data_IF_728620410949
#
_entry.id   IF_728620410949
#
_cell.length_a   1.000
_cell.length_b   1.000
_cell.length_c   1.000
_cell.angle_alpha   90.00
_cell.angle_beta   90.00
_cell.angle_gamma   90.00
#
_symmetry.space_group_name_H-M   'P 1'
#
loop_
_entity.id
_entity.type
_entity.pdbx_description
1 polymer ?
#
# COMPACT_ATOMS: atom_id res chain seq x y z
N UNK A 1 17.42 19.89 -29.68
CA UNK A 1 18.66 19.38 -28.63
C UNK A 1 18.49 18.01 -28.49
N UNK A 2 19.11 16.36 -28.38
CA UNK A 2 19.75 15.64 -28.25
C UNK A 2 19.46 15.68 -26.47
N UNK A 3 18.50 15.14 -25.87
CA UNK A 3 18.28 14.77 -24.48
C UNK A 3 19.28 13.75 -23.86
N UNK A 4 20.55 14.17 -23.66
CA UNK A 4 21.06 13.64 -22.99
C UNK A 4 20.43 12.80 -21.67
N UNK A 5 19.65 11.40 -22.04
CA UNK A 5 19.71 10.79 -20.66
C UNK A 5 20.13 10.65 -19.71
N UNK A 6 20.04 11.50 -18.50
CA UNK A 6 20.54 11.73 -17.27
C UNK A 6 19.87 10.70 -16.71
N UNK A 7 20.47 9.42 -16.00
CA UNK A 7 19.58 8.61 -15.29
C UNK A 7 19.10 9.04 -14.32
N UNK A 8 17.70 8.48 -13.40
CA UNK A 8 17.66 9.35 -11.96
C UNK A 8 16.85 10.96 -12.11
N UNK A 9 16.83 11.31 -13.00
CA UNK A 9 16.44 13.07 -13.34
C UNK A 9 14.98 12.92 -12.97
N UNK A 10 14.43 12.40 -12.90
CA UNK A 10 12.67 12.38 -13.07
C UNK A 10 12.41 12.00 -11.56
N UNK A 11 12.93 11.21 -11.10
CA UNK A 11 12.91 11.12 -9.41
C UNK A 11 13.08 12.35 -8.63
N UNK A 12 14.39 12.49 -8.89
CA UNK A 12 15.67 14.20 -8.59
C UNK A 12 14.45 14.93 -9.01
N UNK A 13 13.43 15.71 -9.76
CA UNK A 13 12.41 16.04 -9.84
C UNK A 13 11.14 16.10 -9.32
N UNK A 14 10.49 14.78 -8.99
CA UNK A 14 9.63 14.57 -8.30
C UNK A 14 9.78 14.86 -6.76
N UNK A 15 10.91 14.46 -6.07
CA UNK A 15 11.59 14.26 -4.84
C UNK A 15 11.35 16.06 -4.72
N UNK A 16 12.17 16.76 -5.49
CA UNK A 16 12.32 17.96 -5.30
C UNK A 16 10.62 18.67 -5.05
N UNK A 17 9.74 18.38 -6.20
CA UNK A 17 8.31 18.91 -6.03
C UNK A 17 7.39 18.58 -5.10
N UNK A 18 7.93 17.32 -4.35
CA UNK A 18 7.25 17.07 -3.37
C UNK A 18 7.58 17.85 -1.31
N UNK A 19 9.01 18.05 -1.81
CA UNK A 19 9.36 18.31 -0.55
C UNK A 19 9.00 20.06 -0.06
N UNK A 20 8.85 20.77 -1.69
CA UNK A 20 8.20 22.32 -1.37
C UNK A 20 6.70 21.89 -0.97
N UNK A 21 6.02 21.06 -1.08
CA UNK A 21 4.56 21.17 -0.89
C UNK A 21 4.37 20.21 0.68
N UNK A 22 5.43 19.46 1.32
CA UNK A 22 5.36 18.53 2.73
C UNK A 22 5.06 19.54 3.82
N UNK A 23 5.98 20.88 4.05
CA UNK A 23 5.83 21.81 4.83
C UNK A 23 4.72 22.06 4.96
N UNK A 24 3.59 22.63 3.65
CA UNK A 24 2.41 23.11 3.47
C UNK A 24 1.46 21.92 4.11
N UNK A 25 1.43 20.80 3.88
CA UNK A 25 0.87 19.50 4.26
C UNK A 25 0.61 19.91 5.30
N UNK A 26 1.61 19.41 6.43
CA UNK A 26 1.66 20.00 7.81
C UNK A 26 0.99 20.74 8.31
N UNK A 27 1.55 22.26 7.86
CA UNK A 27 0.76 23.47 8.60
C UNK A 27 -0.86 23.53 8.30
N UNK A 28 -1.14 23.12 7.31
CA UNK A 28 -2.46 23.06 6.98
C UNK A 28 -3.43 22.16 7.64
N UNK A 29 -3.10 20.59 7.69
CA UNK A 29 -3.34 19.59 8.48
C UNK A 29 -3.64 20.20 10.23
N UNK A 30 -2.50 20.89 10.83
CA UNK A 30 -2.75 21.73 11.96
C UNK A 30 -3.55 22.72 12.21
N UNK A 31 -3.80 23.07 11.13
CA UNK A 31 -5.03 24.45 10.35
C UNK A 31 -6.83 24.15 10.59
N UNK A 32 -6.53 22.56 10.18
CA UNK A 32 -8.26 21.83 9.75
C UNK A 32 -8.19 21.54 10.89
N UNK A 33 -7.73 21.42 12.08
CA UNK A 33 -8.14 20.90 13.60
C UNK A 33 -9.16 19.91 13.37
N UNK A 34 -10.37 19.74 13.89
CA UNK A 34 -11.90 18.98 14.30
C UNK A 34 -12.18 18.46 12.78
N UNK A 35 -11.94 19.26 11.74
CA UNK A 35 -12.19 19.31 10.54
C UNK A 35 -12.16 17.84 9.78
N UNK A 36 -10.34 17.19 10.28
CA UNK A 36 -9.93 16.16 9.66
C UNK A 36 -10.49 15.01 9.86
N UNK A 37 -11.18 15.28 10.99
CA UNK A 37 -12.04 13.59 12.03
C UNK A 37 -12.66 12.75 10.91
N UNK A 38 -13.75 13.70 10.20
CA UNK A 38 -14.83 13.78 9.78
C UNK A 38 -13.72 12.49 8.35
N UNK A 39 -13.50 13.27 7.78
CA UNK A 39 -12.70 12.29 6.64
C UNK A 39 -11.79 11.07 7.10
N UNK A 40 -11.16 11.50 8.13
CA UNK A 40 -10.16 10.20 8.29
C UNK A 40 -11.08 9.28 8.78
N UNK A 41 -12.57 9.24 9.71
CA UNK A 41 -13.16 8.35 10.65
C UNK A 41 -14.11 7.29 9.32
N UNK A 42 -14.84 8.58 8.31
CA UNK A 42 -15.21 7.89 6.88
C UNK A 42 -14.16 6.75 6.02
N UNK A 43 -12.91 7.20 5.86
CA UNK A 43 -12.07 7.17 4.89
C UNK A 43 -11.41 5.02 5.94
N UNK A 44 -11.22 5.55 7.29
CA UNK A 44 -10.94 4.34 7.86
C UNK A 44 -11.65 3.25 7.96
N UNK A 45 -13.03 3.57 7.83
CA UNK A 45 -14.18 2.80 7.63
C UNK A 45 -14.42 1.73 6.50
N UNK A 46 -14.01 2.94 5.96
CA UNK A 46 -14.27 2.21 4.28
C UNK A 46 -13.11 1.55 3.41
N UNK A 47 -11.99 1.86 4.14
CA UNK A 47 -10.40 0.63 4.02
C UNK A 47 -10.45 -0.77 4.98
N UNK A 48 -11.30 -0.29 6.21
CA UNK A 48 -11.01 -1.66 7.58
C UNK A 48 -11.99 -2.95 6.37
N UNK A 49 -13.08 -1.96 6.47
CA UNK A 49 -14.39 -3.13 5.73
C UNK A 49 -13.69 -4.07 4.63
N UNK A 50 -13.43 -3.40 3.96
CA UNK A 50 -12.81 -4.70 2.61
C UNK A 50 -11.82 -5.51 3.10
N UNK A 51 -10.41 -4.75 3.53
CA UNK A 51 -9.37 -5.74 4.27
C UNK A 51 -9.62 -6.48 4.87
N UNK A 52 -10.53 -6.49 6.19
CA UNK A 52 -11.36 -7.26 6.72
C UNK A 52 -12.12 -8.78 6.09
N UNK A 53 -12.70 -7.63 4.83
CA UNK A 53 -13.56 -9.43 3.96
C UNK A 53 -12.59 -10.26 3.08
N UNK A 54 -11.62 -9.45 2.43
CA UNK A 54 -10.79 -10.18 1.88
C UNK A 54 -9.72 -10.86 2.54
N UNK A 55 -9.20 -10.39 3.64
CA UNK A 55 -8.54 -11.33 4.87
C UNK A 55 -9.14 -12.06 5.12
N UNK A 56 -10.57 -12.57 5.26
CA UNK A 56 -10.87 -13.55 6.12
C UNK A 56 -11.30 -14.08 4.62
N UNK A 57 -11.71 -13.99 3.72
CA UNK A 57 -11.56 -14.31 2.38
C UNK A 57 -10.47 -15.65 1.94
N UNK A 58 -9.65 -15.38 2.82
CA UNK A 58 -8.07 -15.92 2.50
C UNK A 58 -7.93 -16.93 3.60
N UNK A 59 -8.41 -16.75 4.85
CA UNK A 59 -8.48 -17.42 6.14
C UNK A 59 -8.19 -17.02 7.47
N UNK A 60 -9.10 -17.32 8.63
CA UNK A 60 -9.26 -16.83 9.26
C UNK A 60 -8.25 -16.11 10.32
N UNK A 61 -7.24 -16.75 10.24
CA UNK A 61 -6.06 -15.85 10.75
C UNK A 61 -5.30 -15.05 9.81
N UNK A 62 -5.66 -15.00 8.32
CA UNK A 62 -4.91 -14.09 7.30
C UNK A 62 -5.06 -12.47 7.47
N UNK A 63 -6.70 -12.25 8.17
CA UNK A 63 -7.00 -11.22 8.22
C UNK A 63 -6.10 -10.31 8.96
N UNK A 64 -5.81 -10.52 10.02
CA UNK A 64 -5.00 -9.99 10.92
C UNK A 64 -3.62 -9.26 10.32
N UNK A 65 -3.03 -10.25 9.59
CA UNK A 65 -1.89 -9.88 8.77
C UNK A 65 -2.25 -9.01 7.67
N UNK A 66 -3.02 -8.88 6.92
CA UNK A 66 -3.27 -8.12 5.53
C UNK A 66 -3.78 -6.94 6.20
N UNK A 67 -4.08 -6.54 7.75
CA UNK A 67 -4.69 -5.68 7.95
C UNK A 67 -3.15 -4.85 8.87
N UNK A 68 -2.37 -5.67 9.54
CA UNK A 68 -1.28 -5.34 9.81
C UNK A 68 -0.38 -4.81 8.89
N UNK A 69 -0.67 -4.91 7.41
CA UNK A 69 0.39 -5.05 6.57
C UNK A 69 -0.34 -3.49 5.45
N UNK A 70 -1.52 -3.57 5.64
CA UNK A 70 -2.51 -2.46 5.30
C UNK A 70 -2.13 -0.95 5.72
N UNK A 71 -1.90 -1.48 7.49
CA UNK A 71 -1.61 -0.28 8.15
C UNK A 71 -0.23 -0.11 7.90
N UNK A 72 0.73 -0.91 8.01
CA UNK A 72 2.28 -0.33 7.72
C UNK A 72 2.66 0.49 7.01
N UNK A 73 2.02 -0.36 5.57
CA UNK A 73 2.57 0.13 4.48
C UNK A 73 1.66 1.42 4.46
N UNK A 74 0.47 1.78 4.70
CA UNK A 74 -0.55 2.72 4.87
C UNK A 74 0.62 4.11 5.81
N UNK A 75 1.06 4.03 6.64
CA UNK A 75 1.75 4.69 7.57
C UNK A 75 3.03 5.08 6.39
N UNK A 76 3.82 4.62 6.28
CA UNK A 76 5.30 4.05 5.47
C UNK A 76 4.83 5.36 4.31
N UNK A 77 3.29 5.04 3.23
CA UNK A 77 3.32 5.85 2.07
C UNK A 77 2.30 7.40 2.52
N UNK A 78 2.20 7.34 3.66
CA UNK A 78 1.36 8.95 4.00
C UNK A 78 2.74 9.85 4.12
N UNK A 79 4.25 9.53 5.09
CA UNK A 79 4.89 10.05 4.97
C UNK A 79 5.97 9.62 3.69
N UNK A 80 6.31 8.75 3.28
CA UNK A 80 7.16 9.06 2.53
C UNK A 80 6.61 9.06 0.88
N UNK A 81 5.02 8.84 0.44
CA UNK A 81 4.76 8.84 -0.93
C UNK A 81 4.23 10.43 -1.01
N UNK A 82 4.49 10.27 -2.72
CA UNK A 82 4.67 11.34 -3.51
C UNK A 82 3.08 12.18 -3.69
N UNK A 83 1.72 11.06 -3.48
CA UNK A 83 0.63 11.51 -3.19
C UNK A 83 0.41 11.44 -1.89
N UNK A 84 0.06 11.91 -0.63
CA UNK A 84 -0.73 11.98 0.41
C UNK A 84 -2.29 11.11 0.58
N UNK A 85 -3.12 11.85 -0.47
CA UNK A 85 -4.16 11.94 -0.84
C UNK A 85 -4.71 10.05 -1.19
N UNK A 86 -3.53 9.41 -1.84
CA UNK A 86 -3.69 8.05 -1.95
C UNK A 86 -3.85 7.21 -0.78
N UNK A 87 -4.99 6.02 -1.13
CA UNK A 87 -5.31 4.99 0.13
C UNK A 87 -5.20 3.71 -0.25
N UNK A 88 -4.15 3.36 0.46
CA UNK A 88 -3.16 2.09 0.26
C UNK A 88 -4.59 1.12 0.63
N UNK A 89 -4.14 -0.05 0.08
CA UNK A 89 -5.48 -1.29 0.32
C UNK A 89 -5.16 -2.72 -0.50
N UNK A 90 -5.40 -3.47 -0.03
CA UNK A 90 -5.46 -4.65 -0.78
C UNK A 90 -7.02 -4.93 -1.76
N UNK A 91 -6.79 -5.00 -2.84
CA UNK A 91 -7.91 -4.94 -3.84
C UNK A 91 -8.09 -6.58 -4.42
N UNK A 92 -9.38 -7.14 -5.08
CA UNK A 92 -9.70 -8.38 -4.92
C UNK A 92 -8.94 -8.72 -5.83
N UNK A 93 -8.43 -8.40 -7.48
CA UNK A 93 -7.47 -8.50 -8.36
C UNK A 93 -6.06 -9.58 -7.58
N UNK A 94 -5.65 -8.61 -6.80
CA UNK A 94 -4.66 -9.12 -5.77
C UNK A 94 -4.76 -10.54 -5.18
N UNK A 95 -5.82 -10.69 -4.44
CA UNK A 95 -6.12 -11.59 -4.06
C UNK A 95 -6.40 -12.83 -4.55
N UNK A 96 -7.11 -12.95 -5.93
CA UNK A 96 -7.34 -13.13 -6.91
C UNK A 96 -6.41 -14.65 -7.36
N UNK A 97 -4.83 -13.33 -7.50
CA UNK A 97 -3.42 -13.46 -8.20
C UNK A 97 -2.78 -14.88 -7.23
N UNK A 98 -2.90 -14.14 -5.88
CA UNK A 98 -2.22 -14.82 -4.73
C UNK A 98 -2.98 -15.89 -4.02
N UNK A 99 -4.37 -16.27 -4.77
CA UNK A 99 -4.90 -17.49 -4.23
C UNK A 99 -3.90 -18.68 -5.92
N UNK A 100 -4.38 -18.20 -6.76
CA UNK A 100 -4.49 -18.85 -8.20
C UNK A 100 -2.62 -19.29 -8.13
N UNK A 101 -1.77 -18.33 -7.75
CA UNK A 101 0.08 -18.68 -7.67
C UNK A 101 0.12 -19.43 -6.43
N UNK A 102 -0.51 -20.15 -5.37
CA UNK A 102 -1.03 -20.57 -4.28
C UNK A 102 -1.19 -22.12 -4.54
N UNK A 103 -2.32 -22.21 -5.30
CA UNK A 103 -2.49 -23.13 -6.12
C UNK A 103 -1.60 -24.05 -7.28
N UNK A 104 -0.98 -23.20 -7.76
CA UNK A 104 -0.28 -23.27 -8.28
C UNK A 104 0.96 -24.11 -7.91
N UNK A 105 1.77 -23.85 -6.92
CA UNK A 105 2.91 -23.84 -5.83
C UNK A 105 2.27 -25.35 -4.75
N UNK A 106 1.15 -25.37 -4.63
CA UNK A 106 0.20 -26.36 -3.78
C UNK A 106 0.89 -27.67 -4.38
N UNK A 107 0.77 -28.09 -6.00
CA UNK A 107 0.26 -29.42 -6.60
C UNK A 107 2.13 -29.80 -6.78
N UNK A 108 3.31 -28.68 -6.25
CA UNK A 108 4.69 -29.24 -7.16
C UNK A 108 5.23 -29.35 -5.60
N UNK A 109 5.92 -30.11 -5.33
CA UNK A 109 6.43 -30.27 -4.12
C UNK A 109 8.47 -29.67 -3.94
N UNK A 110 8.88 -29.77 -5.44
CA UNK A 110 9.55 -29.42 -5.59
C UNK A 110 9.70 -27.51 -5.31
N UNK A 111 8.78 -26.76 -5.33
CA UNK A 111 9.14 -25.44 -5.34
C UNK A 111 8.89 -25.06 -3.57
N UNK A 112 8.54 -26.10 -2.58
CA UNK A 112 8.82 -25.79 -1.01
C UNK A 112 7.48 -24.83 -0.90
N UNK A 113 6.49 -24.94 -0.73
CA UNK A 113 5.44 -24.36 -0.02
C UNK A 113 5.80 -23.42 0.99
N UNK A 114 6.46 -23.98 1.86
CA UNK A 114 7.10 -22.78 2.90
C UNK A 114 7.65 -21.79 2.48
N UNK A 115 8.14 -22.06 1.02
CA UNK A 115 8.80 -20.77 0.26
C UNK A 115 7.82 -19.82 -0.39
N UNK A 116 6.81 -19.95 -0.90
CA UNK A 116 5.91 -19.46 -1.29
C UNK A 116 6.20 -17.72 -0.81
N UNK A 117 6.33 -17.01 0.16
CA UNK A 117 5.89 -15.87 0.39
C UNK A 117 7.26 -15.36 -0.37
N UNK A 118 8.29 -15.76 0.33
CA UNK A 118 9.40 -15.28 0.01
C UNK A 118 9.66 -15.25 -1.66
N UNK A 119 9.25 -16.39 -2.07
CA UNK A 119 9.22 -16.28 -4.00
C UNK A 119 7.98 -15.35 -4.58
N UNK A 120 7.02 -15.40 -3.76
CA UNK A 120 5.66 -14.43 -4.67
C UNK A 120 6.57 -12.52 -4.03
N UNK A 121 7.43 -12.29 -3.88
CA UNK A 121 8.08 -11.06 -3.18
C UNK A 121 9.67 -10.52 -4.27
N UNK A 122 9.86 -11.92 -4.52
CA UNK A 122 11.38 -12.15 -5.93
C UNK A 122 10.96 -11.59 -7.38
#
# INVERSE_FOLDING_TARGET
MEDTFVPFCGIKNDLHARLLCYKQDWAGGFRAGFRILTPTTYIFFASAIPVISFGEQLERNTAVQTLASTALCGIIHSFIGGQPLLILGVAEPTVIMYTFMFNLVKGRPDLGLNLFLAWTGW
#
